data_IF_687845268906
#
_entry.id   IF_687845268906
#
_cell.length_a   1.000
_cell.length_b   1.000
_cell.length_c   1.000
_cell.angle_alpha   90.00
_cell.angle_beta   90.00
_cell.angle_gamma   90.00
#
_symmetry.space_group_name_H-M   'P 1'
#
loop_
_entity.id
_entity.type
_entity.pdbx_description
1 polymer ?
#
# COMPACT_ATOMS: atom_id res chain seq x y z
N UNK A 1 -2.40 14.75 13.10
CA UNK A 1 -0.95 15.08 12.97
C UNK A 1 -0.77 14.15 11.35
N UNK A 2 0.14 14.35 10.93
CA UNK A 2 0.32 13.51 9.37
C UNK A 2 0.76 12.08 9.77
N UNK A 3 -0.12 11.13 9.11
CA UNK A 3 0.07 9.94 9.39
C UNK A 3 0.04 9.10 7.99
N UNK A 4 0.84 8.42 8.20
CA UNK A 4 0.63 6.98 7.57
C UNK A 4 -0.63 6.22 7.34
N UNK A 5 -1.12 5.50 6.12
CA UNK A 5 -2.46 5.07 6.52
C UNK A 5 -1.93 3.66 5.68
N UNK A 6 -1.69 2.29 5.78
CA UNK A 6 -1.49 0.70 5.40
C UNK A 6 -3.21 0.83 4.82
N UNK A 7 -3.63 0.13 2.92
CA UNK A 7 -4.70 -0.46 2.61
C UNK A 7 -4.35 -1.79 2.95
N UNK A 8 -5.91 -2.51 2.46
CA UNK A 8 -5.89 -4.06 2.20
C UNK A 8 -5.55 -4.07 0.69
N UNK A 9 -5.48 -3.32 -0.11
CA UNK A 9 -5.22 -3.62 -1.73
C UNK A 9 -3.72 -3.35 -1.60
N UNK A 10 -2.81 -3.12 -0.49
CA UNK A 10 -1.57 -2.57 -0.38
C UNK A 10 -0.95 -1.64 -0.40
N UNK A 11 -1.98 -0.43 -1.16
CA UNK A 11 -1.73 0.91 -1.18
C UNK A 11 -1.10 1.64 0.35
N UNK A 12 -0.51 2.63 0.18
CA UNK A 12 -0.17 3.28 1.77
C UNK A 12 -0.50 4.67 1.41
N UNK A 13 -1.29 5.36 2.07
CA UNK A 13 -1.70 6.90 1.90
C UNK A 13 -0.50 7.66 3.29
N UNK A 14 -0.39 8.83 2.71
CA UNK A 14 0.32 9.64 3.62
C UNK A 14 -0.22 10.99 3.61
N UNK A 15 -1.04 11.05 4.80
CA UNK A 15 -1.81 12.60 5.10
C UNK A 15 -1.85 13.11 6.01
N UNK A 16 -2.83 14.52 6.44
CA UNK A 16 -3.08 14.77 7.43
C UNK A 16 -4.57 14.03 8.30
N UNK A 17 -4.84 13.67 9.11
CA UNK A 17 -5.92 12.69 9.63
C UNK A 17 -6.51 14.17 10.11
N UNK A 18 -7.86 14.49 9.74
CA UNK A 18 -8.82 15.59 10.03
C UNK A 18 -10.04 15.06 11.20
N UNK A 19 -10.56 13.79 10.62
CA UNK A 19 -11.57 13.10 11.27
C UNK A 19 -11.28 11.42 11.10
N UNK A 20 -11.96 10.91 12.24
CA UNK A 20 -12.10 9.27 12.40
C UNK A 20 -13.24 9.36 13.64
N UNK A 21 -13.58 8.21 12.94
CA UNK A 21 -14.69 7.48 14.09
C UNK A 21 -15.01 6.45 14.58
N UNK A 22 -16.16 5.46 15.35
CA UNK A 22 -15.45 4.40 16.36
C UNK A 22 -15.01 2.87 15.05
N UNK A 23 -15.65 3.06 13.56
CA UNK A 23 -15.49 2.54 12.57
C UNK A 23 -14.34 2.38 12.05
N UNK A 24 -13.97 3.12 12.32
CA UNK A 24 -12.36 3.66 11.30
C UNK A 24 -12.26 4.31 10.17
N UNK A 25 -13.31 4.88 9.87
CA UNK A 25 -13.61 5.70 8.81
C UNK A 25 -12.60 7.29 8.95
N UNK A 26 -11.83 6.96 8.05
CA UNK A 26 -10.39 7.89 7.79
C UNK A 26 -11.10 9.72 7.03
N UNK A 27 -10.92 10.88 7.52
CA UNK A 27 -10.81 11.62 6.71
C UNK A 27 -9.58 12.35 6.28
N UNK A 28 -8.24 12.23 5.34
CA UNK A 28 -7.27 12.45 5.20
C UNK A 28 -6.78 14.15 4.28
N UNK A 29 -6.40 14.92 4.94
CA UNK A 29 -5.92 16.13 3.47
C UNK A 29 -4.89 16.49 3.48
N UNK A 30 -4.47 16.97 2.38
CA UNK A 30 -3.00 17.01 1.62
C UNK A 30 -2.56 15.42 1.82
N UNK A 31 -3.21 14.57 1.30
CA UNK A 31 -3.12 13.32 0.85
C UNK A 31 -2.38 12.97 -0.02
N UNK A 32 -1.41 11.81 -0.25
CA UNK A 32 -0.56 11.68 -1.03
C UNK A 32 -0.37 10.12 -1.00
N UNK A 33 -0.62 9.15 -1.72
CA UNK A 33 -0.27 7.90 -2.15
C UNK A 33 0.82 7.76 -2.73
N UNK A 34 1.58 7.15 -1.58
CA UNK A 34 3.20 6.84 -1.83
C UNK A 34 3.53 5.62 -2.21
N UNK A 35 4.32 4.98 -3.30
CA UNK A 35 4.48 4.31 -3.98
C UNK A 35 6.28 3.75 -3.59
N UNK A 36 5.87 2.20 -3.27
CA UNK A 36 7.59 2.00 -2.72
C UNK A 36 8.07 0.74 -3.97
N UNK A 37 9.01 0.71 -4.45
CA UNK A 37 9.58 -0.10 -5.58
C UNK A 37 11.12 -0.47 -4.62
N UNK A 38 11.41 -1.32 -4.76
CA UNK A 38 12.97 -1.79 -3.96
C UNK A 38 13.28 -0.67 -2.99
N UNK A 39 14.44 0.43 -3.50
CA UNK A 39 14.62 1.68 -2.71
C UNK A 39 14.30 3.20 -3.24
N UNK A 40 13.65 2.95 -4.07
CA UNK A 40 12.65 3.93 -4.86
C UNK A 40 11.69 4.12 -3.85
N UNK A 41 10.57 5.53 -3.90
CA UNK A 41 9.76 5.65 -3.68
C UNK A 41 8.95 7.04 -4.67
N UNK A 42 7.65 6.88 -4.94
CA UNK A 42 7.24 8.05 -5.35
C UNK A 42 5.97 8.45 -5.05
N UNK A 43 5.25 9.96 -5.26
CA UNK A 43 4.38 10.45 -4.18
C UNK A 43 3.15 10.79 -4.85
N UNK A 44 1.97 10.02 -5.44
CA UNK A 44 0.66 10.57 -6.22
C UNK A 44 0.33 11.92 -5.42
N UNK A 45 -0.52 12.77 -5.86
CA UNK A 45 -1.39 13.40 -5.01
C UNK A 45 -2.56 13.27 -5.50
N UNK A 46 -2.97 13.26 -3.82
CA UNK A 46 -4.65 12.84 -4.10
C UNK A 46 -5.89 13.71 -3.49
N UNK A 47 -5.14 14.77 -2.50
CA UNK A 47 -5.66 15.80 -2.06
C UNK A 47 -6.82 15.42 -0.92
N UNK A 48 -8.18 15.33 -1.02
CA UNK A 48 -8.77 15.09 0.42
C UNK A 48 -9.32 13.88 0.02
N UNK A 49 -8.78 12.87 1.19
CA UNK A 49 -9.29 11.17 1.15
C UNK A 49 -10.20 10.72 1.65
N UNK A 50 -11.38 10.11 1.63
CA UNK A 50 -12.42 9.61 2.67
C UNK A 50 -11.83 7.82 2.69
N UNK A 51 -11.23 7.23 3.41
CA UNK A 51 -11.19 5.95 3.53
C UNK A 51 -12.27 5.23 4.58
N UNK A 52 -12.97 4.03 4.07
CA UNK A 52 -13.93 3.42 4.72
C UNK A 52 -12.79 2.49 5.46
N UNK A 53 -13.26 2.08 7.11
CA UNK A 53 -12.55 1.81 8.21
C UNK A 53 -12.13 0.65 7.91
N UNK A 54 -13.19 -0.59 7.31
CA UNK A 54 -12.70 -1.87 6.82
C UNK A 54 -11.48 -1.85 6.55
N UNK A 55 -10.92 -0.92 5.35
CA UNK A 55 -10.26 -1.34 4.46
C UNK A 55 -8.84 -0.89 5.07
N UNK A 56 -9.07 -0.12 5.97
CA UNK A 56 -7.33 0.12 6.89
C UNK A 56 -7.16 -1.08 7.22
N UNK A 57 -5.60 -1.35 7.62
CA UNK A 57 -5.02 -2.81 8.26
C UNK A 57 -4.31 -1.95 9.17
N UNK A 58 -3.56 -0.54 9.10
CA UNK A 58 -3.05 0.50 10.20
C UNK A 58 -3.31 1.61 10.12
N UNK A 59 -2.78 2.57 11.04
CA UNK A 59 -2.88 3.73 10.80
C UNK A 59 -1.24 4.10 11.93
N UNK A 60 -1.03 4.73 11.49
CA UNK A 60 0.41 5.19 12.69
C UNK A 60 0.75 6.85 12.05
N UNK A 61 0.86 7.52 13.10
CA UNK A 61 1.79 8.95 13.12
C UNK A 61 3.15 8.92 12.53
N UNK A 62 3.45 9.59 11.40
CA UNK A 62 4.62 9.90 11.05
C UNK A 62 5.43 10.95 11.84
N UNK A 63 6.71 10.41 12.43
CA UNK A 63 7.65 11.56 13.04
C UNK A 63 8.59 12.11 11.58
N UNK A 64 8.03 13.34 11.70
CA UNK A 64 8.58 14.61 10.18
C UNK A 64 10.07 14.19 10.92
N UNK A 65 11.12 13.70 11.94
CA UNK A 65 12.45 14.23 12.34
C UNK A 65 13.22 12.77 11.70
N UNK A 66 12.23 11.72 11.77
CA UNK A 66 13.29 10.66 11.13
C UNK A 66 12.62 10.09 9.89
N UNK A 67 11.73 10.99 9.23
CA UNK A 67 11.34 11.04 7.63
C UNK A 67 12.54 11.29 7.04
N UNK A 68 12.87 12.32 7.26
CA UNK A 68 13.89 13.13 6.52
C UNK A 68 15.55 12.62 6.41
N UNK A 69 15.71 11.24 7.37
CA UNK A 69 17.22 10.14 7.44
C UNK A 69 16.66 8.88 6.05
N UNK A 70 15.85 8.78 5.86
CA UNK A 70 15.27 7.52 4.97
C UNK A 70 16.18 7.31 3.96
N UNK A 71 16.65 6.24 3.70
CA UNK A 71 17.88 5.82 2.79
C UNK A 71 17.25 5.80 1.55
N UNK A 72 15.78 6.23 1.21
CA UNK A 72 15.00 5.94 -0.24
C UNK A 72 15.06 6.84 -0.81
N UNK A 73 15.33 6.47 -2.47
CA UNK A 73 15.16 7.70 -3.04
C UNK A 73 14.07 7.75 -3.53
N UNK A 74 13.66 9.22 -3.96
CA UNK A 74 12.41 9.97 -4.49
C UNK A 74 12.81 9.95 -5.87
N UNK A 75 11.50 9.40 -6.75
CA UNK A 75 11.69 9.41 -8.06
C UNK A 75 10.13 9.95 -8.62
N UNK A 76 10.06 10.44 -9.78
CA UNK A 76 9.05 10.75 -10.70
C UNK A 76 7.82 9.65 -10.92
N UNK A 77 6.33 10.27 -10.92
CA UNK A 77 5.68 9.34 -10.83
C UNK A 77 5.39 7.95 -11.78
N UNK A 78 5.90 8.89 -13.32
CA UNK A 78 6.05 8.15 -14.57
C UNK A 78 6.84 7.13 -13.96
N UNK A 79 7.93 7.00 -13.36
CA UNK A 79 9.26 5.96 -13.40
C UNK A 79 8.92 4.83 -12.07
N UNK A 80 7.86 5.45 -11.26
CA UNK A 80 8.00 4.53 -9.92
C UNK A 80 6.61 3.82 -10.34
N UNK A 81 5.65 4.21 -11.51
CA UNK A 81 4.73 3.21 -11.63
C UNK A 81 5.09 2.32 -12.53
N UNK A 82 6.12 3.07 -13.95
CA UNK A 82 6.65 1.61 -14.55
C UNK A 82 7.49 0.87 -13.99
N UNK A 83 8.47 1.48 -12.66
CA UNK A 83 8.92 0.17 -12.04
C UNK A 83 8.05 -1.41 -11.14
N UNK A 84 7.10 -0.66 -10.48
CA UNK A 84 6.12 -1.25 -10.05
C UNK A 84 5.10 -1.91 -11.17
N UNK A 85 4.97 -1.61 -12.11
CA UNK A 85 4.24 -2.67 -12.61
C UNK A 85 5.27 -3.47 -13.77
N UNK A 86 6.50 -3.32 -13.58
CA UNK A 86 7.21 -4.54 -13.72
C UNK A 86 7.97 -5.52 -12.78
N UNK A 87 7.68 -4.93 -11.54
CA UNK A 87 7.88 -6.00 -9.97
C UNK A 87 6.44 -6.72 -10.30
N UNK A 88 5.19 -6.16 -10.50
CA UNK A 88 4.01 -6.81 -10.10
C UNK A 88 4.36 -8.13 -11.23
N UNK A 89 4.38 -7.63 -12.47
CA UNK A 89 4.21 -8.37 -13.81
C UNK A 89 5.36 -10.11 -13.05
N UNK A 90 6.47 -9.65 -12.75
CA UNK A 90 7.64 -10.52 -12.40
C UNK A 90 6.97 -11.02 -11.03
N UNK A 91 6.35 -10.67 -9.96
CA UNK A 91 5.96 -11.48 -8.97
C UNK A 91 4.57 -12.31 -9.27
N UNK A 92 3.78 -11.80 -10.26
CA UNK A 92 2.83 -12.51 -10.69
C UNK A 92 2.79 -13.85 -11.53
N UNK A 93 4.43 -13.79 -12.57
CA UNK A 93 4.75 -14.90 -13.03
C UNK A 93 5.25 -15.74 -11.99
N UNK A 94 6.13 -15.17 -11.18
CA UNK A 94 6.45 -16.11 -10.16
C UNK A 94 5.41 -17.08 -9.00
N UNK A 95 4.69 -16.41 -8.97
CA UNK A 95 3.31 -16.99 -7.97
C UNK A 95 2.46 -18.06 -8.74
N UNK A 96 2.22 -17.37 -10.47
CA UNK A 96 1.87 -18.66 -11.02
C UNK A 96 2.18 -20.13 -11.15
N UNK A 97 3.60 -19.55 -11.45
CA UNK A 97 4.79 -21.08 -10.96
C UNK A 97 4.97 -21.84 -9.51
N UNK A 98 4.78 -21.03 -8.53
CA UNK A 98 4.88 -21.56 -7.34
C UNK A 98 3.10 -21.94 -6.96
N UNK A 99 2.29 -21.62 -7.81
CA UNK A 99 0.64 -21.93 -7.34
C UNK A 99 0.74 -23.13 -7.83
N UNK A 100 0.99 -23.41 -9.40
CA UNK A 100 1.61 -24.78 -10.77
C UNK A 100 1.91 -26.20 -9.68
N UNK A 101 3.07 -25.39 -9.29
CA UNK A 101 4.07 -26.59 -8.86
C UNK A 101 3.15 -27.32 -7.21
N UNK A 102 3.00 -25.90 -6.48
CA UNK A 102 2.60 -26.59 -5.26
C UNK A 102 0.75 -27.61 -5.23
N UNK A 103 0.11 -27.06 -6.59
CA UNK A 103 -1.15 -28.10 -7.33
C UNK A 103 -0.63 -29.53 -7.93
N UNK A 104 0.36 -29.67 -8.58
CA UNK A 104 1.19 -30.96 -8.64
C UNK A 104 1.38 -31.78 -7.59
N UNK A 105 1.62 -31.09 -6.46
CA UNK A 105 2.06 -31.80 -5.37
C UNK A 105 1.10 -32.02 -3.89
N UNK A 106 -0.58 -31.86 -4.77
CA UNK A 106 -1.65 -31.89 -4.27
C UNK A 106 -2.16 -30.57 -2.92
N UNK A 107 -1.05 -29.61 -3.24
CA UNK A 107 -1.00 -28.26 -2.28
C UNK A 107 -1.84 -27.68 -2.40
N UNK A 108 -2.93 -26.92 -2.26
CA UNK A 108 -3.68 -25.65 -2.32
C UNK A 108 -3.13 -24.46 -1.38
N UNK A 109 -3.04 -23.09 -1.96
CA UNK A 109 -2.56 -22.19 -1.25
C UNK A 109 -3.87 -21.55 -1.51
N UNK A 110 -4.99 -20.78 0.01
CA UNK A 110 -5.88 -20.12 -0.06
C UNK A 110 -4.99 -18.92 -0.87
N UNK A 111 -6.37 -18.25 -1.21
CA UNK A 111 -6.40 -16.71 -1.64
C UNK A 111 -6.27 -16.27 -0.82
N UNK A 112 -5.46 -15.24 -0.42
CA UNK A 112 -5.56 -13.96 0.71
C UNK A 112 -6.93 -13.12 0.25
N UNK A 113 -7.26 -12.71 -1.03
CA UNK A 113 -8.65 -12.34 -0.83
C UNK A 113 -10.18 -13.43 -0.67
N UNK A 114 -9.88 -14.32 -0.57
CA UNK A 114 -11.35 -15.16 0.46
C UNK A 114 -11.48 -14.68 1.78
N UNK A 115 -10.74 -13.48 2.30
CA UNK A 115 -11.53 -12.84 3.46
C UNK A 115 -12.61 -12.04 3.78
N UNK A 116 -12.92 -11.71 2.14
CA UNK A 116 -14.20 -10.58 2.23
C UNK A 116 -15.32 -11.40 1.68
N UNK A 117 -15.91 -12.70 2.33
CA UNK A 117 -16.80 -13.25 2.24
C UNK A 117 -17.42 -14.36 3.57
N UNK A 118 -17.82 -12.86 4.07
CA UNK A 118 -18.57 -12.54 5.85
C UNK A 118 -19.38 -11.81 5.99
#
# INVERSE_FOLDING_TARGET
EKHLVLLRDGRTLIGYLRSIDQFANLVLHQTVERIHVGKKYGDIPRGIFVVRGENVVLLGEIDLEKESDTPLQQVSIEEILEEQRVEQQAKQESEKLKVQALKERGLSVPRADTLDEY
#
